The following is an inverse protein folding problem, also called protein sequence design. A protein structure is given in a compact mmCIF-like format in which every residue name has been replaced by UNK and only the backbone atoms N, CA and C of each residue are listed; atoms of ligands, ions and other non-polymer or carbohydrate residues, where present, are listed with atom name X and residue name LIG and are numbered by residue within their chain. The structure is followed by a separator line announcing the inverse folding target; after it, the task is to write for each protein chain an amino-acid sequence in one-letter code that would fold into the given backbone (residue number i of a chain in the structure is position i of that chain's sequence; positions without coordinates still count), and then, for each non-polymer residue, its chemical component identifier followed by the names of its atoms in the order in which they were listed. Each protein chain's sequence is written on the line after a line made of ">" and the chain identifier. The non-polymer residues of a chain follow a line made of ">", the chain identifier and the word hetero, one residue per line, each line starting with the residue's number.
data_IF_258381228633
#
_entry.id   IF_258381228633
#
_cell.length_a   1.000
_cell.length_b   1.000
_cell.length_c   1.000
_cell.angle_alpha   90.00
_cell.angle_beta   90.00
_cell.angle_gamma   90.00
#
_symmetry.space_group_name_H-M   'P 1'
#
loop_
_entity.id
_entity.type
_entity.pdbx_description
1 polymer ?
#
# COMPACT_ATOMS: atom_id res chain seq x y z
N UNK A 1 -6.16 2.48 10.03
CA UNK A 1 -6.66 1.72 9.01
C UNK A 1 -6.78 0.63 9.04
N UNK A 2 -5.84 -0.41 8.76
CA UNK A 2 -5.92 -1.35 8.82
C UNK A 2 -7.09 -1.97 10.24
N UNK A 3 -6.91 -1.75 10.99
CA UNK A 3 -7.81 -2.00 12.71
C UNK A 3 -9.47 -2.13 12.12
N UNK A 4 -9.82 -0.76 11.74
CA UNK A 4 -11.05 -0.08 11.27
C UNK A 4 -11.49 -1.03 9.79
N UNK A 5 -11.53 -1.16 9.09
CA UNK A 5 -11.35 -2.21 8.01
C UNK A 5 -11.09 -3.80 8.22
N UNK A 6 -11.04 -4.37 9.25
CA UNK A 6 -11.10 -5.91 9.89
C UNK A 6 -9.68 -6.25 9.39
N UNK A 7 -8.56 -5.47 8.77
CA UNK A 7 -7.58 -6.57 8.45
C UNK A 7 -6.50 -6.85 9.38
N UNK A 8 -6.70 -6.47 10.15
CA UNK A 8 -5.66 -6.61 11.31
C UNK A 8 -5.30 -7.58 11.46
N UNK A 9 -5.96 -9.44 11.25
CA UNK A 9 -5.00 -10.56 11.37
C UNK A 9 -4.51 -11.25 10.42
N UNK A 10 -4.48 -10.04 9.24
CA UNK A 10 -4.09 -10.35 8.09
C UNK A 10 -2.89 -9.54 8.12
N UNK A 11 -2.66 -8.59 8.43
CA UNK A 11 -1.01 -7.20 8.52
C UNK A 11 -0.04 -8.01 9.23
N UNK A 12 1.09 -8.39 8.63
CA UNK A 12 2.04 -9.04 9.38
C UNK A 12 2.57 -7.75 10.17
N UNK A 13 2.88 -6.41 9.86
CA UNK A 13 3.33 -5.18 10.45
C UNK A 13 3.07 -4.21 9.50
N UNK A 14 3.07 -3.02 10.14
CA UNK A 14 3.27 -1.70 9.61
C UNK A 14 5.04 -0.97 9.78
N UNK A 15 5.47 -0.57 8.89
CA UNK A 15 6.64 -0.52 9.12
C UNK A 15 6.57 1.08 8.53
N UNK A 16 7.84 1.86 9.12
CA UNK A 16 7.67 3.27 8.67
C UNK A 16 9.51 4.02 8.42
N UNK A 17 9.57 4.33 7.08
CA UNK A 17 11.00 4.65 6.89
C UNK A 17 11.52 5.33 7.61
N UNK A 18 10.79 6.51 8.39
CA UNK A 18 11.36 7.40 9.40
C UNK A 18 11.51 8.96 8.58
N UNK A 19 11.54 8.78 7.14
CA UNK A 19 12.00 9.88 6.44
C UNK A 19 10.69 11.07 6.34
N UNK A 20 11.11 12.12 6.15
CA UNK A 20 9.67 12.79 5.99
C UNK A 20 9.36 12.52 4.54
N UNK A 21 8.46 13.67 3.99
CA UNK A 21 7.82 13.88 2.97
C UNK A 21 8.75 14.07 1.86
N UNK A 22 9.57 15.06 1.83
CA UNK A 22 10.21 15.92 1.21
C UNK A 22 11.41 15.44 1.19
N UNK A 23 12.29 13.92 1.59
CA UNK A 23 13.27 13.12 1.24
C UNK A 23 13.18 13.14 -0.31
N UNK A 24 14.97 12.90 -0.38
CA UNK A 24 15.22 13.23 -2.20
C UNK A 24 14.88 11.11 -2.29
N UNK A 25 14.41 11.60 -3.95
CA UNK A 25 13.81 9.91 -4.13
C UNK A 25 14.87 8.91 -4.01
N UNK A 26 15.79 9.09 -4.19
CA UNK A 26 16.70 7.94 -4.09
C UNK A 26 17.35 7.21 -2.48
N UNK A 27 17.31 8.30 -1.96
CA UNK A 27 17.03 7.73 -0.12
C UNK A 27 16.03 6.99 0.39
N UNK A 28 14.77 7.88 -0.35
CA UNK A 28 13.54 7.14 0.11
C UNK A 28 13.16 5.83 -0.48
N UNK A 29 13.89 5.76 -1.72
CA UNK A 29 13.67 4.40 -2.00
C UNK A 29 14.45 3.37 -1.32
N UNK A 30 15.90 3.68 -1.29
CA UNK A 30 16.62 2.29 -0.79
C UNK A 30 16.47 2.34 0.75
N UNK A 31 15.45 3.58 1.55
CA UNK A 31 14.99 2.43 3.16
C UNK A 31 13.89 1.66 3.34
N UNK A 32 12.74 2.16 1.73
CA UNK A 32 11.74 1.33 1.71
C UNK A 32 11.94 0.10 1.15
N UNK A 33 13.28 0.23 0.12
CA UNK A 33 13.58 -1.65 0.29
C UNK A 33 14.20 -2.20 1.36
N UNK A 34 15.12 -1.23 2.08
CA UNK A 34 15.30 -1.84 3.26
C UNK A 34 14.40 -2.61 4.22
N UNK A 35 13.60 -1.60 4.59
CA UNK A 35 12.00 -1.82 5.75
C UNK A 35 11.38 -2.80 4.46
N UNK A 36 11.01 -2.66 3.59
CA UNK A 36 10.54 -4.08 2.74
C UNK A 36 11.08 -5.26 2.82
N UNK A 37 12.26 -5.44 3.11
CA UNK A 37 12.85 -7.02 2.98
C UNK A 37 13.23 -6.89 4.53
N UNK A 38 12.96 -6.12 5.44
CA UNK A 38 12.84 -6.52 6.93
C UNK A 38 11.23 -6.78 7.53
N UNK A 39 10.55 -6.64 6.36
CA UNK A 39 8.76 -6.69 6.70
C UNK A 39 8.79 -8.16 5.87
N UNK A 40 9.31 -8.80 5.18
CA UNK A 40 9.29 -9.95 4.38
C UNK A 40 10.14 -11.32 5.17
N UNK A 41 11.42 -10.70 5.79
CA UNK A 41 12.22 -11.74 6.70
C UNK A 41 12.20 -11.74 8.07
N UNK A 42 11.68 -10.64 8.69
CA UNK A 42 11.52 -10.41 9.81
C UNK A 42 9.92 -10.81 10.61
N UNK A 43 9.01 -10.14 9.71
CA UNK A 43 7.47 -10.09 10.05
C UNK A 43 6.95 -11.18 9.16
N UNK A 44 7.19 -12.17 8.42
CA UNK A 44 6.84 -12.89 7.41
C UNK A 44 5.90 -11.82 6.36
N UNK A 45 6.02 -11.12 6.02
CA UNK A 45 4.97 -10.51 4.82
C UNK A 45 5.09 -11.00 3.77
N UNK A 46 4.13 -11.39 3.29
CA UNK A 46 4.11 -12.06 1.59
C UNK A 46 3.99 -10.90 0.41
N UNK A 47 3.10 -9.90 0.78
CA UNK A 47 2.89 -8.80 0.06
C UNK A 47 3.23 -7.25 0.94
N UNK A 48 4.01 -6.29 0.38
CA UNK A 48 4.08 -5.18 0.84
C UNK A 48 2.96 -4.52 -0.30
N UNK A 49 1.96 -3.06 0.59
CA UNK A 49 1.17 -2.36 0.11
C UNK A 49 2.13 -0.61 0.69
N UNK A 50 2.35 0.17 -0.87
CA UNK A 50 3.09 1.45 0.00
C UNK A 50 2.16 2.33 0.49
N UNK A 51 2.52 2.92 1.75
CA UNK A 51 1.68 3.56 2.55
C UNK A 51 1.33 5.23 2.44
N UNK A 52 2.09 5.65 1.40
CA UNK A 52 1.54 7.02 1.43
C UNK A 52 1.19 7.12 -0.57
N UNK A 53 0.25 8.15 -0.97
CA UNK A 53 0.42 8.10 -2.34
C UNK A 53 1.63 8.82 -2.88
N UNK A 54 2.92 9.45 -2.67
CA UNK A 54 3.37 10.17 -2.66
C UNK A 54 4.59 9.03 -3.15
N UNK A 55 4.53 8.13 -3.02
CA UNK A 55 4.92 6.81 -3.65
C UNK A 55 4.38 5.92 -4.46
N UNK A 56 3.46 6.58 -5.44
CA UNK A 56 2.84 6.19 -6.58
C UNK A 56 4.11 5.73 -7.73
N UNK A 57 4.21 4.69 -8.10
CA UNK A 57 4.75 4.32 -9.25
C UNK A 57 6.35 4.04 -9.23
N UNK A 58 6.39 3.51 -7.98
CA UNK A 58 7.43 3.12 -7.37
C UNK A 58 7.62 1.09 -7.03
N UNK A 59 6.62 1.14 -6.94
CA UNK A 59 6.00 -0.20 -6.53
C UNK A 59 7.20 -1.66 -7.36
N UNK A 60 6.84 -1.07 -8.87
CA UNK A 60 7.63 -2.36 -9.60
C UNK A 60 9.44 -2.51 -8.96
N UNK A 61 9.66 -0.90 -9.03
CA UNK A 61 11.02 -0.77 -8.58
C UNK A 61 11.44 -1.59 -7.64
N UNK A 62 10.86 -1.20 -6.18
CA UNK A 62 10.93 -2.11 -5.05
C UNK A 62 10.17 -3.46 -5.08
N UNK A 63 9.62 -3.74 -5.46
CA UNK A 63 9.10 -5.52 -6.36
C UNK A 63 10.12 -6.30 -6.48
N UNK A 64 11.06 -6.01 -7.75
CA UNK A 64 12.49 -6.53 -8.32
C UNK A 64 13.48 -7.05 -6.86
N UNK A 65 13.16 -5.99 -5.77
CA UNK A 65 14.43 -5.62 -4.30
C UNK A 65 13.76 -6.67 -3.82
N UNK A 66 12.80 -6.28 -3.51
CA UNK A 66 12.30 -7.21 -1.81
C UNK A 66 11.77 -8.46 -1.88
N UNK A 67 11.32 -9.19 -3.56
CA UNK A 67 11.25 -10.36 -4.07
C UNK A 67 10.02 -10.55 -3.59
N UNK A 68 8.25 -9.75 -3.33
CA UNK A 68 8.05 -10.41 -3.55
C UNK A 68 6.62 -9.00 -3.87
N UNK A 69 5.50 -9.34 -4.11
CA UNK A 69 4.52 -8.32 -4.84
C UNK A 69 4.59 -7.23 -3.58
N UNK A 70 4.45 -6.07 -4.63
CA UNK A 70 4.27 -4.69 -3.66
C UNK A 70 2.97 -4.13 -4.57
N UNK A 71 2.15 -3.08 -3.88
CA UNK A 71 0.82 -2.68 -4.13
C UNK A 71 0.66 -1.50 -3.92
N UNK A 72 0.76 -0.40 -5.04
CA UNK A 72 0.48 0.83 -5.52
C UNK A 72 -1.09 0.99 -5.07
N UNK A 73 -1.32 1.96 -3.94
CA UNK A 73 -2.75 1.60 -3.19
C UNK A 73 -3.60 2.87 -4.03
N UNK A 74 -2.49 3.84 -5.34
CA UNK A 74 -3.24 4.44 -6.14
C UNK A 74 -3.78 4.10 -6.84
N UNK A 75 -2.84 3.45 -7.79
CA UNK A 75 -3.58 2.48 -9.19
C UNK A 75 -4.71 1.62 -9.14
N UNK A 76 -4.56 0.44 -7.45
CA UNK A 76 -5.40 -0.32 -6.86
C UNK A 76 -6.73 0.83 -6.85
N UNK A 77 -6.76 1.77 -6.26
CA UNK A 77 -8.11 2.34 -6.00
C UNK A 77 -8.67 2.79 -7.03
N UNK A 78 -7.83 3.46 -8.18
CA UNK A 78 -8.18 3.33 -9.67
C UNK A 78 -8.55 2.31 -10.24
N UNK A 79 -8.33 0.90 -10.38
CA UNK A 79 -9.10 -0.31 -10.70
C UNK A 79 -10.24 -0.30 -10.06
N UNK A 80 -10.35 -0.77 -8.22
CA UNK A 80 -11.41 -0.61 -7.64
C UNK A 80 -12.58 0.46 -8.33
N UNK A 81 -11.91 1.61 -8.66
CA UNK A 81 -13.18 2.57 -8.65
C UNK A 81 -14.10 2.07 -10.19
N UNK A 82 -13.16 1.70 -10.92
CA UNK A 82 -13.65 1.76 -12.62
C UNK A 82 -14.52 0.04 -12.42
N UNK A 83 -14.05 -0.65 -11.87
CA UNK A 83 -14.66 -2.12 -11.24
C UNK A 83 -16.36 -1.37 -11.33
N UNK A 84 -16.33 -0.83 -10.02
CA UNK A 84 -18.04 -0.43 -9.47
C UNK A 84 -18.42 0.65 -10.10
N UNK A 85 -18.14 1.71 -11.54
CA UNK A 85 -18.84 2.13 -12.46
C UNK A 85 -18.95 1.07 -13.45
N UNK A 86 -17.86 0.42 -13.92
CA UNK A 86 -18.36 -0.59 -14.90
C UNK A 86 -19.46 -1.74 -14.53
N UNK A 87 -19.29 -2.42 -13.23
CA UNK A 87 -20.91 -2.81 -12.14
C UNK A 87 -22.19 -2.15 -12.26
N UNK A 88 -21.81 -0.59 -12.56
CA UNK A 88 -23.25 -0.09 -12.32
C UNK A 88 -23.43 0.17 -11.02
N UNK A 89 -22.49 0.31 -9.77
CA UNK A 89 -22.94 0.46 -8.62
C UNK A 89 -22.31 1.71 -7.85
N UNK A 90 -23.31 1.93 -7.17
CA UNK A 90 -22.44 3.22 -6.22
C UNK A 90 -22.85 3.13 -5.11
N UNK A 91 -22.32 4.24 -3.34
CA UNK A 91 -22.77 4.19 -2.57
C UNK A 91 -24.00 4.28 -1.95
N UNK A 92 -24.57 3.87 -1.25
CA UNK A 92 -26.02 3.59 -0.97
C UNK A 92 -26.41 4.81 0.02
N UNK A 93 -27.22 5.33 -0.27
CA UNK A 93 -27.72 7.09 0.23
C UNK A 93 -29.06 6.59 1.51
N UNK A 94 -29.39 5.16 1.58
CA UNK A 94 -30.61 4.69 2.32
C UNK A 94 -29.93 5.00 3.95
N UNK A 95 -28.92 5.22 4.25
CA UNK A 95 -28.47 5.55 5.93
C UNK A 95 -27.07 6.27 5.94
N UNK A 96 -25.81 5.67 6.40
CA UNK A 96 -24.68 6.44 6.88
C UNK A 96 -24.22 7.39 5.84
N UNK A 97 -24.67 7.47 4.56
CA UNK A 97 -23.50 7.78 3.79
C UNK A 97 -24.45 8.56 2.88
N UNK A 98 -25.72 9.05 3.23
CA UNK A 98 -26.99 9.57 2.50
C UNK A 98 -25.89 10.93 2.02
#
# INVERSE_FOLDING_TARGET
>A
MVRKYGFEKRCASIRATGLGIVAIDKEKREKLVQEGIKAVKEDGAEVLILGCAGMAGIDKKIEKEVGVPVIDGVVSALMMMESLIRYGVSTSKVGKYS
#
